data_IF_015801541797
#
_entry.id   IF_015801541797
#
_cell.length_a   1.000
_cell.length_b   1.000
_cell.length_c   1.000
_cell.angle_alpha   90.00
_cell.angle_beta   90.00
_cell.angle_gamma   90.00
#
_symmetry.space_group_name_H-M   'P 1'
#
loop_
_entity.id
_entity.type
_entity.pdbx_description
1 polymer ?
#
# COMPACT_ATOMS: atom_id res chain seq x y z
N UNK A 1 -0.43 3.68 -7.66
CA UNK A 1 1.13 4.52 -8.17
C UNK A 1 1.82 4.12 -9.24
N UNK A 2 1.05 4.43 -10.30
CA UNK A 2 1.40 4.17 -11.76
C UNK A 2 2.42 5.42 -12.20
N UNK A 3 3.24 4.92 -12.95
CA UNK A 3 3.52 3.62 -13.63
C UNK A 3 3.93 2.60 -12.99
N UNK A 4 4.17 2.47 -11.71
CA UNK A 4 5.31 1.99 -10.96
C UNK A 4 4.32 0.36 -10.59
N UNK A 5 2.91 0.85 -9.81
CA UNK A 5 2.47 -0.40 -9.82
C UNK A 5 1.10 0.10 -10.24
N UNK A 6 0.21 -0.94 -10.19
CA UNK A 6 -1.12 -0.80 -11.08
C UNK A 6 -2.30 -1.37 -10.14
N UNK A 7 -3.40 -1.12 -10.49
CA UNK A 7 -4.13 -1.90 -9.29
C UNK A 7 -4.33 -3.01 -9.40
N UNK A 8 -4.74 -3.56 -8.46
CA UNK A 8 -4.53 -5.09 -8.41
C UNK A 8 -3.22 -5.46 -7.95
N UNK A 9 -2.04 -4.82 -7.82
CA UNK A 9 -0.38 -5.72 -7.46
C UNK A 9 -1.04 -5.89 -6.30
N UNK A 10 -0.28 -7.02 -5.58
CA UNK A 10 0.15 -7.09 -3.73
C UNK A 10 1.44 -6.67 -3.62
N UNK A 11 1.91 -5.86 -2.76
CA UNK A 11 3.09 -5.49 -2.58
C UNK A 11 3.64 -6.31 -1.52
N UNK A 12 4.60 -6.66 -1.03
CA UNK A 12 5.60 -7.29 -0.12
C UNK A 12 5.77 -6.36 0.19
N UNK A 13 5.70 -6.01 1.80
CA UNK A 13 6.40 -5.06 2.72
C UNK A 13 7.64 -5.73 3.79
N UNK A 14 8.56 -5.07 3.62
CA UNK A 14 9.56 -5.43 4.66
C UNK A 14 9.79 -3.74 5.59
N UNK A 15 9.51 -4.28 6.89
CA UNK A 15 10.12 -3.41 7.95
C UNK A 15 11.62 -3.15 8.79
N UNK A 16 12.11 -4.20 8.27
CA UNK A 16 13.61 -4.54 9.50
C UNK A 16 14.41 -3.69 8.40
N UNK A 17 14.39 -2.83 7.33
CA UNK A 17 15.12 -1.95 6.83
C UNK A 17 15.45 -0.79 7.69
N UNK A 18 15.87 -0.79 8.48
CA UNK A 18 16.79 0.71 9.40
C UNK A 18 16.59 1.81 8.55
N UNK A 19 17.29 1.98 7.67
CA UNK A 19 17.85 3.32 6.77
C UNK A 19 16.57 3.44 5.66
N UNK A 20 15.65 4.20 5.89
CA UNK A 20 15.20 4.54 4.33
C UNK A 20 15.58 5.35 4.04
N UNK A 21 16.13 5.17 2.35
CA UNK A 21 16.40 6.23 1.10
C UNK A 21 15.65 6.70 0.65
N UNK A 22 15.69 7.84 -0.30
CA UNK A 22 15.81 8.56 -1.41
C UNK A 22 15.00 7.82 -2.56
N UNK A 23 14.37 7.61 -2.74
CA UNK A 23 13.66 6.42 -4.04
C UNK A 23 13.21 5.10 -3.55
N UNK A 24 13.47 4.76 -2.02
CA UNK A 24 12.39 3.75 -1.21
C UNK A 24 10.67 4.01 -2.22
N UNK A 25 10.02 3.23 -1.92
CA UNK A 25 8.90 2.80 -1.97
C UNK A 25 8.16 2.91 -0.78
N UNK A 26 7.16 3.25 -0.06
CA UNK A 26 7.01 3.06 1.51
C UNK A 26 5.57 3.37 1.37
N UNK A 27 5.05 2.14 2.50
CA UNK A 27 3.36 2.36 2.66
C UNK A 27 3.32 3.04 4.39
N UNK A 28 2.65 4.16 4.41
CA UNK A 28 2.61 4.69 5.23
C UNK A 28 1.35 5.37 5.83
N UNK A 29 0.61 5.34 7.25
CA UNK A 29 -0.81 5.49 7.17
C UNK A 29 -0.46 6.76 8.00
N UNK A 30 -1.74 7.72 7.58
CA UNK A 30 -1.94 8.43 8.82
C UNK A 30 -2.64 8.41 9.76
N UNK A 31 -2.84 9.45 11.11
CA UNK A 31 -3.71 9.86 11.82
C UNK A 31 -4.86 9.86 11.38
N UNK A 32 -5.87 9.03 11.92
CA UNK A 32 -7.73 8.89 11.67
C UNK A 32 -7.95 8.43 10.30
N UNK A 33 -6.99 8.43 9.26
CA UNK A 33 -7.20 7.40 7.97
C UNK A 33 -6.75 5.77 7.87
N UNK A 34 -7.75 5.13 8.17
CA UNK A 34 -8.05 3.59 7.75
C UNK A 34 -7.28 3.12 6.44
N UNK A 35 -7.31 3.88 5.19
CA UNK A 35 -6.32 3.00 4.19
C UNK A 35 -4.93 3.56 4.39
N UNK A 36 -4.29 2.83 4.19
CA UNK A 36 -2.58 2.82 4.21
C UNK A 36 -2.47 3.48 2.53
N UNK A 37 -1.65 4.12 2.64
CA UNK A 37 -1.06 4.76 1.33
C UNK A 37 0.31 4.53 0.88
N UNK A 38 0.50 3.98 -0.67
CA UNK A 38 2.03 3.99 -1.14
C UNK A 38 2.44 4.82 -1.98
N UNK A 39 3.54 5.28 -1.39
CA UNK A 39 3.80 6.32 -2.40
C UNK A 39 6.08 6.40 -2.37
N UNK A 40 6.52 7.41 -2.97
CA UNK A 40 7.99 7.08 -2.98
C UNK A 40 8.33 8.07 -1.76
N UNK A 41 9.48 7.99 -1.37
CA UNK A 41 10.24 8.67 -0.56
C UNK A 41 10.93 9.83 -1.79
N UNK A 42 10.85 11.32 -1.95
CA UNK A 42 11.07 11.99 -2.98
C UNK A 42 12.60 12.76 -2.16
N UNK A 43 12.30 13.04 -0.41
CA UNK A 43 13.62 13.74 0.55
C UNK A 43 13.56 13.57 1.47
N UNK A 44 14.99 13.13 2.10
CA UNK A 44 15.26 12.56 3.55
C UNK A 44 15.72 13.67 3.91
N UNK A 45 15.62 14.45 5.38
CA UNK A 45 15.81 15.02 5.91
C UNK A 45 15.80 14.63 7.56
N UNK A 46 17.08 15.49 8.26
CA UNK A 46 17.11 14.98 9.57
C UNK A 46 16.17 16.39 10.49
N UNK A 47 15.73 15.91 11.07
CA UNK A 47 15.09 17.02 12.07
C UNK A 47 16.23 17.67 12.99
N UNK A 48 16.22 19.28 13.01
CA UNK A 48 17.05 20.04 13.25
C UNK A 48 16.76 19.68 15.24
N UNK A 49 15.80 19.55 15.59
CA UNK A 49 14.96 19.25 16.79
C UNK A 49 15.19 17.96 17.94
N UNK A 50 14.95 17.33 16.94
CA UNK A 50 15.11 15.76 17.54
C UNK A 50 16.19 15.13 16.96
N UNK A 51 16.83 15.13 15.86
CA UNK A 51 17.92 14.60 15.42
C UNK A 51 17.40 13.64 14.54
N UNK A 52 15.70 13.30 14.38
CA UNK A 52 15.67 11.90 13.89
C UNK A 52 15.22 12.20 12.07
N UNK A 53 14.63 10.84 11.12
CA UNK A 53 15.07 11.40 9.91
C UNK A 53 13.54 11.18 9.93
N UNK A 54 13.46 12.45 8.90
CA UNK A 54 11.83 12.81 8.63
C UNK A 54 11.84 12.71 6.79
N UNK A 55 10.69 12.29 6.28
CA UNK A 55 10.86 11.96 5.05
C UNK A 55 9.57 12.45 4.59
N UNK A 56 9.37 13.17 3.20
CA UNK A 56 8.82 14.18 2.07
C UNK A 56 8.35 12.61 1.32
N UNK A 57 6.72 12.42 1.16
CA UNK A 57 6.62 11.32 -0.39
C UNK A 57 5.99 12.19 -1.70
N UNK A 58 6.24 11.58 -2.62
CA UNK A 58 5.08 11.68 -3.38
C UNK A 58 4.79 10.15 -4.22
N UNK A 59 3.32 10.68 -4.44
CA UNK A 59 2.91 9.39 -5.79
C UNK A 59 3.08 9.76 -6.85
N UNK A 60 3.84 8.85 -8.07
CA UNK A 60 4.91 8.86 -9.18
C UNK A 60 4.36 9.69 -10.38
N UNK A 61 2.69 9.48 -10.22
CA UNK A 61 2.04 9.79 -11.09
C UNK A 61 1.38 11.34 -10.56
N UNK A 62 1.44 12.09 -9.37
CA UNK A 62 1.05 13.27 -8.99
C UNK A 62 2.02 14.49 -9.21
N UNK A 63 1.60 15.57 -9.72
CA UNK A 63 2.20 16.61 -10.05
C UNK A 63 3.07 17.54 -8.91
N UNK A 64 2.23 17.20 -6.93
CA UNK A 64 2.55 17.61 -6.63
C UNK A 64 3.09 16.67 -4.81
N UNK A 65 3.70 16.90 -3.91
CA UNK A 65 3.88 16.03 -2.81
C UNK A 65 2.87 16.62 -1.91
N UNK A 66 2.41 14.93 -1.35
CA UNK A 66 1.92 13.99 -0.34
C UNK A 66 1.68 15.47 0.86
N UNK A 67 2.33 16.34 1.13
CA UNK A 67 2.25 17.14 2.50
C UNK A 67 0.28 17.41 2.27
N UNK A 68 -0.26 17.90 1.39
CA UNK A 68 -1.53 17.88 1.28
C UNK A 68 -2.49 16.72 1.84
N UNK A 69 -1.92 15.51 2.04
CA UNK A 69 -2.80 14.28 2.05
C UNK A 69 -2.26 13.95 3.78
N UNK A 70 -1.19 14.28 4.32
CA UNK A 70 -0.77 14.36 5.86
C UNK A 70 -1.90 14.69 6.85
N UNK A 71 -1.79 14.40 8.07
CA UNK A 71 -2.53 14.98 9.14
C UNK A 71 -2.34 16.79 9.15
N UNK A 72 -3.38 16.81 9.98
CA UNK A 72 -3.20 18.80 10.33
C UNK A 72 -1.93 19.03 10.67
N UNK A 73 -1.30 20.05 9.85
CA UNK A 73 0.06 20.90 10.65
C UNK A 73 1.12 19.64 10.61
N UNK A 74 1.13 18.18 9.95
CA UNK A 74 2.09 17.43 9.61
C UNK A 74 2.79 17.59 8.35
N UNK A 75 3.66 18.31 8.06
CA UNK A 75 4.22 18.59 6.79
C UNK A 75 5.83 17.80 6.66
N UNK A 76 5.39 16.61 7.52
CA UNK A 76 7.02 15.62 6.93
C UNK A 76 6.31 13.89 7.78
N UNK A 77 6.74 12.96 7.38
CA UNK A 77 6.77 12.00 7.65
C UNK A 77 7.75 11.43 8.35
N UNK A 78 7.30 10.32 10.13
CA UNK A 78 8.64 10.05 10.95
C UNK A 78 8.31 8.53 10.48
N UNK A 79 9.55 8.11 10.73
CA UNK A 79 9.33 6.47 11.39
C UNK A 79 8.67 5.93 11.57
N UNK A 80 7.94 6.43 12.43
CA UNK A 80 6.54 5.64 13.25
C UNK A 80 5.44 5.64 12.05
N UNK A 81 5.58 6.61 11.34
CA UNK A 81 3.96 6.44 10.55
C UNK A 81 3.89 5.17 9.20
N UNK A 82 5.53 5.05 8.84
CA UNK A 82 5.97 3.82 7.73
C UNK A 82 5.38 2.26 8.71
N UNK A 83 4.87 1.96 7.85
CA UNK A 83 4.41 0.81 8.34
C UNK A 83 5.60 -0.53 7.57
N UNK A 84 6.29 0.05 6.64
CA UNK A 84 7.03 -0.66 5.96
C UNK A 84 7.47 -0.49 4.22
N UNK A 85 8.88 -0.53 3.91
CA UNK A 85 9.29 -0.38 2.32
C UNK A 85 8.74 -1.45 1.38
N UNK A 86 8.61 -0.85 0.54
CA UNK A 86 7.94 -2.35 -0.43
C UNK A 86 9.15 -2.48 -0.92
N UNK A 87 9.58 -3.74 -0.77
CA UNK A 87 10.72 -4.87 -1.44
C UNK A 87 10.56 -5.71 -2.58
N UNK A 88 9.14 -5.89 -2.81
CA UNK A 88 8.49 -6.87 -3.92
C UNK A 88 7.34 -6.61 -4.31
N UNK A 89 6.70 -6.76 -5.55
CA UNK A 89 5.68 -7.11 -5.67
C UNK A 89 4.68 -8.23 -7.17
N UNK A 90 3.62 -8.48 -6.95
CA UNK A 90 2.74 -9.54 -7.65
C UNK A 90 1.99 -8.77 -8.73
N UNK A 91 2.18 -8.54 -9.78
CA UNK A 91 1.61 -7.96 -10.57
C UNK A 91 0.21 -8.33 -10.76
N UNK A 92 -1.27 -7.68 -10.79
CA UNK A 92 -2.35 -8.23 -10.84
C UNK A 92 -2.88 -9.30 -10.10
N UNK A 93 -1.93 -10.10 -8.68
CA UNK A 93 -2.56 -11.14 -8.25
C UNK A 93 -4.37 -10.76 -7.49
N UNK A 94 -3.95 -9.18 -6.94
CA UNK A 94 -5.09 -8.89 -6.18
C UNK A 94 -6.41 -8.44 -6.98
N UNK A 95 -5.86 -8.47 -8.48
CA UNK A 95 -7.03 -8.44 -9.50
C UNK A 95 -9.07 -9.47 -9.43
N UNK A 96 -8.07 -10.56 -8.18
CA UNK A 96 -9.12 -12.02 -8.16
C UNK A 96 -10.08 -11.56 -7.02
N UNK A 97 -9.04 -10.71 -6.33
CA UNK A 97 -9.95 -10.54 -4.67
C UNK A 97 -10.59 -9.57 -5.08
N UNK A 98 -10.57 -8.65 -5.58
CA UNK A 98 -11.26 -7.10 -6.62
C UNK A 98 -12.51 -7.39 -7.17
N UNK A 99 -11.96 -8.52 -8.18
CA UNK A 99 -13.57 -9.13 -9.21
C UNK A 99 -14.41 -9.80 -7.88
N UNK A 100 -13.97 -10.66 -7.10
CA UNK A 100 -14.97 -11.23 -6.44
C UNK A 100 -15.74 -10.42 -5.48
N UNK A 101 -15.05 -9.26 -5.07
CA UNK A 101 -15.54 -8.33 -4.14
C UNK A 101 -17.01 -7.42 -5.43
N UNK A 102 -16.39 -6.92 -6.31
CA UNK A 102 -16.57 -5.82 -7.45
C UNK A 102 -18.01 -6.73 -8.04
N UNK A 103 -17.91 -7.98 -7.91
CA UNK A 103 -18.79 -9.12 -8.93
C UNK A 103 -19.38 -10.23 -7.91
N UNK A 104 -20.73 -9.53 -7.03
CA UNK A 104 -20.85 -10.79 -6.47
C UNK A 104 -21.79 -12.10 -6.74
N UNK A 105 -22.07 -11.71 -7.59
CA UNK A 105 -22.82 -12.35 -8.60
C UNK A 105 -22.03 -13.80 -8.77
N UNK A 106 -20.36 -13.36 -9.75
CA UNK A 106 -19.70 -14.08 -9.72
C UNK A 106 -19.38 -14.64 -8.08
N UNK A 107 -19.01 -13.96 -7.85
CA UNK A 107 -18.57 -14.92 -6.03
C UNK A 107 -20.06 -15.62 -5.64
N UNK A 108 -21.07 -15.78 -5.60
CA UNK A 108 -22.18 -16.18 -5.21
C UNK A 108 -22.12 -17.93 -6.63
N UNK A 109 -22.23 -17.45 -7.68
CA UNK A 109 -21.78 -18.26 -8.63
C UNK A 109 -20.61 -19.82 -7.96
N UNK A 110 -19.72 -19.09 -8.28
CA UNK A 110 -18.40 -19.77 -7.69
C UNK A 110 -18.73 -20.77 -6.15
N UNK A 111 -19.23 -19.96 -5.29
CA UNK A 111 -19.50 -20.94 -3.87
C UNK A 111 -20.80 -21.92 -4.43
N UNK A 112 -21.51 -21.70 -5.01
CA UNK A 112 -22.48 -22.83 -5.72
C UNK A 112 -21.66 -23.80 -6.22
N UNK A 113 -21.08 -23.43 -7.47
CA UNK A 113 -20.06 -24.41 -7.85
C UNK A 113 -19.42 -25.21 -7.12
N UNK A 114 -18.70 -25.02 -5.88
CA UNK A 114 -17.94 -25.61 -5.26
C UNK A 114 -19.03 -26.24 -4.34
N UNK A 115 -19.79 -25.77 -3.72
CA UNK A 115 -20.81 -26.57 -2.67
C UNK A 115 -21.29 -27.85 -3.80
N UNK A 116 -21.41 -27.93 -4.80
CA UNK A 116 -22.52 -28.48 -5.69
C UNK A 116 -21.29 -29.85 -6.28
N UNK A 117 -19.98 -29.51 -6.69
CA UNK A 117 -19.05 -30.26 -6.43
C UNK A 117 -18.31 -31.58 -5.32
N UNK A 118 -18.36 -30.74 -4.10
CA UNK A 118 -18.27 -31.33 -2.96
C UNK A 118 -18.98 -32.16 -2.55
N UNK A 119 -20.92 -32.14 -3.06
CA UNK A 119 -22.02 -32.86 -2.95
C UNK A 119 -21.75 -33.55 -3.94
N UNK A 120 -20.90 -33.96 -5.42
CA UNK A 120 -20.66 -34.81 -6.27
C UNK A 120 -19.45 -35.48 -6.01
N UNK A 121 -18.68 -34.89 -4.98
CA UNK A 121 -17.22 -35.90 -5.10
C UNK A 121 -17.58 -36.49 -3.54
N UNK A 122 -18.44 -36.87 -2.85
CA UNK A 122 -18.88 -37.55 -1.82
C UNK A 122 -19.28 -39.36 -2.40
N UNK A 123 -17.72 -39.79 -2.85
CA UNK A 123 -17.96 -41.07 -3.25
C UNK A 123 -16.17 -41.76 -2.85
#
# INVERSE_FOLDING_TARGET
MEPAFQRGDILCLNNNKHFIETGDIVVFKIVGREIPIVHRVLELHRSAETGENIYLTKGDNNNVHDRGLYAENQLWLNRTDIIGVVNSSVPYAGMMTILLNDYPLFKYALLGIMGFLVLTQRE
#
